data_IF_979044754764
#
_entry.id   IF_979044754764
#
_cell.length_a   1.000
_cell.length_b   1.000
_cell.length_c   1.000
_cell.angle_alpha   90.00
_cell.angle_beta   90.00
_cell.angle_gamma   90.00
#
_symmetry.space_group_name_H-M   'P 1'
#
loop_
_entity.id
_entity.type
_entity.pdbx_description
1 polymer ?
#
# COMPACT_ATOMS: atom_id res chain seq x y z
N UNK A 1 13.78 9.66 -6.60
CA UNK A 1 13.22 8.65 -5.56
C UNK A 1 11.92 8.73 -4.62
N UNK A 2 11.02 7.84 -4.54
CA UNK A 2 9.83 8.26 -3.45
C UNK A 2 10.49 7.67 -2.25
N UNK A 3 11.01 8.50 -0.82
CA UNK A 3 11.21 7.79 0.49
C UNK A 3 10.39 6.72 1.11
N UNK A 4 8.83 7.24 1.16
CA UNK A 4 7.93 5.89 1.68
C UNK A 4 8.02 4.93 1.08
N UNK A 5 8.03 3.64 1.52
CA UNK A 5 7.51 2.45 0.52
C UNK A 5 5.78 2.82 0.87
N UNK A 6 5.79 2.18 -1.01
CA UNK A 6 4.36 1.91 -1.42
C UNK A 6 3.60 0.66 -1.38
N UNK A 7 2.67 0.81 -0.55
CA UNK A 7 1.68 -0.39 0.02
C UNK A 7 0.52 -0.55 -1.32
N UNK A 8 0.62 -1.77 -1.85
CA UNK A 8 0.45 -2.04 -3.10
C UNK A 8 -0.89 -3.16 -2.79
N UNK A 9 -2.02 -3.60 -3.37
CA UNK A 9 -2.92 -4.68 -3.46
C UNK A 9 -2.05 -6.49 -3.87
N UNK A 10 -1.95 -5.93 -4.93
CA UNK A 10 -1.49 -7.66 -5.88
C UNK A 10 0.17 -7.02 -6.23
N UNK A 11 0.55 -7.94 -7.11
CA UNK A 11 1.69 -8.23 -7.60
C UNK A 11 1.83 -7.63 -9.13
N UNK A 12 0.43 -7.31 -9.92
CA UNK A 12 0.48 -6.28 -11.05
C UNK A 12 0.65 -5.26 -10.58
N UNK A 13 0.22 -4.31 -9.76
CA UNK A 13 0.42 -3.43 -9.03
C UNK A 13 2.29 -2.84 -8.42
N UNK A 14 2.58 -3.79 -8.53
CA UNK A 14 4.12 -3.89 -7.85
C UNK A 14 4.94 -3.24 -9.04
N UNK A 15 4.36 -3.70 -9.99
CA UNK A 15 5.14 -3.92 -11.31
C UNK A 15 4.87 -2.46 -12.37
N UNK A 16 3.42 -2.29 -12.06
CA UNK A 16 3.47 -0.68 -12.07
C UNK A 16 3.74 0.64 -12.19
N UNK A 17 4.11 0.24 -10.42
CA UNK A 17 4.29 1.41 -9.42
C UNK A 17 5.88 1.23 -9.98
N UNK A 18 6.50 0.55 -10.17
CA UNK A 18 7.54 0.42 -10.68
C UNK A 18 8.05 0.66 -11.77
N UNK A 19 7.61 0.89 -12.86
CA UNK A 19 7.54 1.20 -14.06
C UNK A 19 7.32 3.14 -14.21
N UNK A 20 6.63 3.36 -12.98
CA UNK A 20 6.48 5.01 -13.22
C UNK A 20 6.98 5.63 -12.20
N UNK A 21 7.60 4.84 -11.09
CA UNK A 21 8.31 5.24 -9.99
C UNK A 21 9.30 4.71 -9.78
N UNK A 22 10.41 5.28 -9.00
CA UNK A 22 11.50 4.72 -7.99
C UNK A 22 11.23 4.94 -6.60
N UNK A 23 10.65 3.82 -6.67
CA UNK A 23 10.08 3.35 -4.99
C UNK A 23 10.58 1.58 -4.63
N UNK A 24 10.52 1.58 -3.20
CA UNK A 24 10.10 0.63 -2.29
C UNK A 24 8.60 -0.06 -2.46
N UNK A 25 8.23 -0.87 -3.28
CA UNK A 25 7.05 -1.53 -2.67
C UNK A 25 6.94 -2.99 -2.05
N UNK A 26 5.72 -3.03 -1.49
CA UNK A 26 5.15 -4.42 -0.70
C UNK A 26 3.41 -4.28 -1.20
N UNK A 27 3.36 -5.48 -1.71
CA UNK A 27 2.09 -6.11 -2.11
C UNK A 27 1.49 -7.06 -0.34
N UNK A 28 -0.10 -6.09 -0.74
CA UNK A 28 -0.66 -7.16 0.34
C UNK A 28 -1.21 -8.49 0.17
N UNK A 29 -1.30 -8.55 -1.04
CA UNK A 29 -1.92 -10.27 -1.57
C UNK A 29 -3.15 -10.65 -1.77
N UNK A 30 -3.84 -9.05 -1.99
CA UNK A 30 -5.13 -9.01 -1.95
C UNK A 30 -5.48 -8.57 -0.52
N UNK A 31 -6.77 -9.75 -0.29
CA UNK A 31 -7.46 -9.51 1.24
C UNK A 31 -6.92 -10.59 2.28
N UNK A 32 -5.59 -11.61 1.54
CA UNK A 32 -4.89 -12.30 2.58
C UNK A 32 -4.16 -11.53 3.80
N UNK A 33 -4.05 -9.99 3.72
CA UNK A 33 -3.84 -9.23 5.10
C UNK A 33 -3.58 -9.86 6.16
N UNK A 34 -2.61 -10.40 6.84
CA UNK A 34 -2.48 -11.21 8.37
C UNK A 34 -1.42 -10.52 9.04
N UNK A 35 -1.43 -10.76 10.02
CA UNK A 35 -0.50 -10.29 11.32
C UNK A 35 0.87 -9.92 10.65
N UNK A 36 1.33 -11.17 9.89
CA UNK A 36 2.51 -11.29 9.57
C UNK A 36 3.12 -10.21 8.58
N UNK A 37 2.17 -9.75 7.79
CA UNK A 37 2.35 -8.95 6.92
C UNK A 37 2.22 -7.32 6.94
N UNK A 38 1.10 -7.05 8.28
CA UNK A 38 1.10 -6.07 9.24
C UNK A 38 1.88 -5.21 9.65
N UNK A 39 2.44 -6.48 10.60
CA UNK A 39 4.00 -6.38 11.06
C UNK A 39 5.39 -5.72 10.69
N UNK A 40 5.44 -6.27 9.70
CA UNK A 40 6.54 -5.79 8.37
C UNK A 40 6.01 -4.60 7.46
N UNK A 41 4.96 -4.10 7.60
CA UNK A 41 4.75 -2.65 7.12
C UNK A 41 4.74 -1.51 8.10
N UNK A 42 4.42 -2.10 9.42
CA UNK A 42 4.20 -1.43 10.46
C UNK A 42 5.61 -1.23 10.92
N UNK A 43 6.73 -1.95 10.74
CA UNK A 43 8.28 -1.87 11.17
C UNK A 43 8.56 -0.47 10.05
N UNK A 44 8.02 -1.10 8.84
CA UNK A 44 8.72 -0.39 7.85
C UNK A 44 8.27 0.99 7.59
N UNK A 45 7.00 1.39 8.22
CA UNK A 45 7.42 2.68 8.60
C UNK A 45 7.27 3.51 9.37
N UNK A 46 7.97 2.86 10.90
CA UNK A 46 8.73 4.03 12.06
C UNK A 46 10.06 4.55 11.02
N UNK A 47 10.34 3.84 9.88
CA UNK A 47 11.69 4.17 9.25
C UNK A 47 11.38 5.45 8.15
N UNK A 48 10.57 5.00 7.31
CA UNK A 48 10.49 5.77 6.10
C UNK A 48 9.30 6.47 5.89
N UNK A 49 8.30 5.73 6.80
CA UNK A 49 6.72 6.19 6.18
C UNK A 49 6.48 5.51 5.19
N UNK A 50 4.92 5.27 5.46
CA UNK A 50 4.13 4.48 3.81
C UNK A 50 3.18 5.43 3.13
N UNK A 51 2.83 5.05 1.81
CA UNK A 51 1.95 5.46 0.84
C UNK A 51 1.02 4.24 0.77
N UNK A 52 -0.27 3.94 0.77
CA UNK A 52 -1.65 3.02 0.98
C UNK A 52 -1.92 3.36 -0.46
N UNK A 53 -1.45 2.69 -1.77
CA UNK A 53 -1.94 2.95 -2.82
C UNK A 53 -2.89 1.72 -3.13
N UNK A 54 -4.74 1.82 -3.22
CA UNK A 54 -5.37 0.56 -3.66
C UNK A 54 -6.31 0.82 -4.19
N UNK A 55 -7.15 0.52 -5.40
CA UNK A 55 -8.15 0.80 -5.81
C UNK A 55 -9.41 1.12 -5.19
N UNK A 56 -10.28 1.94 -5.68
CA UNK A 56 -11.37 2.55 -5.01
C UNK A 56 -12.85 1.36 -4.82
N UNK A 57 -12.46 0.57 -4.48
CA UNK A 57 -13.44 -0.67 -4.74
C UNK A 57 -13.85 -1.28 -3.57
N UNK A 58 -14.24 -2.35 -2.82
CA UNK A 58 -14.21 -2.72 -1.82
C UNK A 58 -13.10 -3.79 -1.46
N UNK A 59 -12.46 -4.52 -1.93
CA UNK A 59 -11.10 -5.34 -1.22
C UNK A 59 -10.14 -3.91 -1.21
N UNK A 60 -10.11 -3.10 -1.95
CA UNK A 60 -8.87 -1.81 -1.64
C UNK A 60 -9.12 -0.92 -0.51
N UNK A 61 -10.52 -0.71 -0.08
CA UNK A 61 -11.22 -0.03 0.86
C UNK A 61 -10.72 -1.01 2.32
N UNK A 62 -11.23 -2.10 2.22
CA UNK A 62 -10.89 -3.07 3.27
C UNK A 62 -9.73 -2.86 3.25
N UNK A 63 -8.71 -3.00 2.77
CA UNK A 63 -7.42 -3.43 3.20
C UNK A 63 -6.40 -1.81 4.10
N UNK A 64 -7.14 -0.34 3.24
CA UNK A 64 -6.29 0.74 3.52
C UNK A 64 -7.32 0.81 4.74
N UNK A 65 -8.78 0.20 5.34
CA UNK A 65 -8.91 0.53 7.09
C UNK A 65 -8.26 0.03 7.94
N UNK A 66 -7.75 -1.48 7.17
CA UNK A 66 -7.09 -2.16 8.29
C UNK A 66 -6.06 -1.86 8.24
N UNK A 67 -4.88 -1.16 7.72
CA UNK A 67 -3.50 -0.38 7.81
C UNK A 67 -3.46 0.81 8.23
N UNK A 68 -4.43 1.70 8.04
CA UNK A 68 -4.72 3.27 8.71
C UNK A 68 -5.10 2.84 10.72
N UNK A 69 -5.84 1.68 10.71
CA UNK A 69 -5.88 1.68 12.23
C UNK A 69 -4.89 1.02 12.83
N UNK A 70 -3.99 0.70 11.91
CA UNK A 70 -2.60 -0.28 13.02
C UNK A 70 -1.80 0.86 12.80
N UNK A 71 -1.44 1.81 11.57
CA UNK A 71 -0.52 2.69 11.77
C UNK A 71 -0.87 4.08 11.33
N UNK A 72 -0.30 4.63 12.08
CA UNK A 72 -0.75 6.00 12.90
C UNK A 72 -0.33 7.40 11.66
N UNK A 73 0.99 7.22 11.42
CA UNK A 73 1.31 7.76 10.21
C UNK A 73 1.33 7.43 8.65
N UNK A 74 0.66 6.78 8.20
CA UNK A 74 -0.33 6.69 6.55
C UNK A 74 -0.31 7.21 5.68
N UNK A 75 0.09 7.55 4.69
CA UNK A 75 0.08 8.40 3.75
C UNK A 75 -1.02 7.39 2.81
N UNK A 76 -2.21 8.67 1.97
CA UNK A 76 -3.62 7.48 1.46
C UNK A 76 -3.39 8.25 -0.01
N UNK A 77 -2.84 7.44 -0.88
CA UNK A 77 -2.81 7.77 -2.59
C UNK A 77 -4.29 7.11 -2.84
N UNK A 78 -4.90 7.47 -4.25
CA UNK A 78 -6.10 6.66 -5.13
C UNK A 78 -5.63 6.90 -6.47
N UNK A 79 -6.50 5.79 -6.92
CA UNK A 79 -6.50 5.92 -8.04
C UNK A 79 -7.62 6.82 -8.69
N UNK A 80 -7.64 7.70 -9.53
CA UNK A 80 -8.58 8.09 -10.07
C UNK A 80 -9.66 7.28 -11.20
N UNK A 81 -10.59 7.19 -10.82
CA UNK A 81 -12.16 6.85 -10.90
C UNK A 81 -12.29 6.61 -12.76
N UNK A 82 -11.60 7.65 -13.22
CA UNK A 82 -11.57 7.63 -14.89
C UNK A 82 -10.63 6.88 -15.58
N UNK A 83 -9.47 6.19 -14.51
CA UNK A 83 -8.32 5.29 -15.13
C UNK A 83 -8.21 4.12 -14.45
N UNK A 84 -9.33 3.35 -13.91
CA UNK A 84 -9.38 2.12 -13.16
C UNK A 84 -9.96 1.12 -14.51
#
# INVERSE_FOLDING_TARGET
MIKEIIVVEGKADISAVKRAVDAQVISTNGLGINDKIINVIKKASKNKGIIILTDPDYPGKKIRNILASQIENCKHAFIPRDKA
#
